data_IF_480186915377
#
_entry.id   IF_480186915377
#
_cell.length_a   1.000
_cell.length_b   1.000
_cell.length_c   1.000
_cell.angle_alpha   90.00
_cell.angle_beta   90.00
_cell.angle_gamma   90.00
#
_symmetry.space_group_name_H-M   'P 1'
#
loop_
_entity.id
_entity.type
_entity.pdbx_description
1 polymer ?
#
# COMPACT_ATOMS: atom_id res chain seq x y z
N UNK A 1 17.55 27.76 4.03
CA UNK A 1 18.02 27.69 5.41
C UNK A 1 17.14 28.99 6.22
N UNK A 2 16.01 28.52 7.61
CA UNK A 2 15.41 29.20 8.21
C UNK A 2 15.47 30.52 8.48
N UNK A 3 17.10 30.29 9.26
CA UNK A 3 17.39 32.05 10.33
C UNK A 3 18.60 32.17 9.88
N UNK A 4 19.35 33.84 10.24
CA UNK A 4 19.86 34.53 10.09
C UNK A 4 20.78 34.66 11.09
N UNK A 5 20.41 34.20 11.87
CA UNK A 5 21.58 33.52 13.66
C UNK A 5 20.69 32.63 14.39
N UNK A 6 21.59 31.83 14.55
CA UNK A 6 21.41 30.75 15.75
C UNK A 6 22.38 30.79 16.92
N UNK A 7 21.54 30.54 18.09
CA UNK A 7 22.02 30.91 19.25
C UNK A 7 21.35 29.53 20.26
N UNK A 8 22.58 28.84 20.40
CA UNK A 8 22.77 27.68 21.37
C UNK A 8 23.09 28.12 22.76
N UNK A 9 22.39 27.36 23.57
CA UNK A 9 22.65 27.33 25.15
C UNK A 9 22.71 25.83 25.53
N UNK A 10 23.77 25.60 26.20
CA UNK A 10 23.54 23.91 26.67
C UNK A 10 24.19 23.54 28.07
N UNK A 11 23.50 23.20 28.83
CA UNK A 11 24.38 22.90 30.05
C UNK A 11 24.43 20.92 30.57
N UNK A 12 25.43 20.36 30.14
CA UNK A 12 25.53 19.17 30.35
C UNK A 12 25.35 18.97 31.83
N UNK A 13 24.66 17.57 32.21
CA UNK A 13 24.05 17.02 33.25
C UNK A 13 25.46 16.84 34.18
N UNK A 14 25.64 17.34 35.63
CA UNK A 14 26.87 17.12 36.10
C UNK A 14 27.81 18.04 36.08
N UNK A 15 27.77 19.06 35.15
CA UNK A 15 28.46 20.13 34.72
C UNK A 15 28.70 21.62 35.94
N UNK A 16 29.66 22.38 35.83
CA UNK A 16 29.48 23.35 36.54
C UNK A 16 29.17 24.70 36.12
N UNK A 17 29.33 24.45 34.91
CA UNK A 17 29.05 26.20 33.50
C UNK A 17 28.26 25.46 32.69
N UNK A 18 27.42 26.31 32.17
CA UNK A 18 26.66 26.16 30.83
C UNK A 18 27.56 26.78 29.63
N UNK A 19 27.46 26.36 28.18
CA UNK A 19 28.02 26.78 27.30
C UNK A 19 27.10 27.89 26.33
N UNK A 20 27.04 29.16 26.13
CA UNK A 20 27.05 29.33 25.07
C UNK A 20 27.27 29.71 23.89
N UNK A 21 26.61 29.14 22.25
CA UNK A 21 27.29 29.28 20.84
C UNK A 21 26.27 29.91 20.37
N UNK A 22 27.03 30.52 19.34
CA UNK A 22 26.33 31.63 18.61
C UNK A 22 26.63 31.89 17.25
N UNK A 23 26.05 31.81 15.92
CA UNK A 23 26.69 32.07 14.83
C UNK A 23 25.99 32.78 13.91
N UNK A 24 25.77 33.58 12.75
CA UNK A 24 25.44 33.52 11.63
C UNK A 24 25.31 32.67 10.20
N UNK A 25 25.93 32.06 10.81
CA UNK A 25 26.41 31.11 9.15
C UNK A 25 27.09 31.69 8.40
N UNK A 26 28.12 33.11 8.63
CA UNK A 26 28.61 33.39 8.00
C UNK A 26 30.35 33.05 7.43
N UNK A 27 30.75 31.30 8.46
CA UNK A 27 31.72 30.88 8.70
C UNK A 27 32.46 31.41 9.89
N UNK A 28 31.70 32.03 10.74
CA UNK A 28 32.53 32.38 12.22
C UNK A 28 31.50 31.99 13.13
N UNK A 29 31.71 31.93 14.39
CA UNK A 29 31.19 31.56 15.79
C UNK A 29 31.71 32.35 16.84
N UNK A 30 30.70 32.50 17.92
CA UNK A 30 31.18 32.65 19.63
C UNK A 30 30.85 31.28 20.39
N UNK A 31 31.91 31.37 21.11
CA UNK A 31 31.74 30.15 22.36
C UNK A 31 32.10 31.13 23.74
N UNK A 32 30.71 31.24 24.46
CA UNK A 32 31.39 31.54 25.87
C UNK A 32 30.70 30.92 26.99
N UNK A 33 31.55 30.86 28.09
CA UNK A 33 30.72 30.62 29.18
C UNK A 33 30.00 31.03 30.03
N UNK A 34 28.70 30.12 30.56
CA UNK A 34 27.67 31.28 31.39
C UNK A 34 27.06 30.28 32.31
N UNK A 35 27.00 30.98 33.59
CA UNK A 35 27.22 30.21 34.79
C UNK A 35 25.67 29.96 35.33
N UNK A 36 24.90 30.25 35.03
CA UNK A 36 23.34 30.04 35.16
C UNK A 36 22.06 29.52 33.98
N UNK A 37 22.61 28.24 33.27
CA UNK A 37 22.11 28.06 32.62
C UNK A 37 20.78 26.96 33.11
N UNK A 38 19.59 26.50 32.51
CA UNK A 38 18.64 25.28 32.72
C UNK A 38 19.53 23.90 32.00
N UNK A 39 19.76 22.94 32.64
CA UNK A 39 20.11 21.24 32.04
C UNK A 39 19.44 21.20 30.72
N UNK A 40 20.33 20.79 30.03
CA UNK A 40 19.73 20.46 28.92
C UNK A 40 20.33 21.21 27.80
N UNK A 41 19.92 21.63 26.57
CA UNK A 41 20.63 22.76 25.36
C UNK A 41 18.97 23.37 24.73
N UNK A 42 18.74 24.28 24.95
CA UNK A 42 18.01 25.34 24.28
C UNK A 42 18.58 25.87 23.05
N UNK A 43 17.98 25.47 21.70
CA UNK A 43 18.12 26.33 20.11
C UNK A 43 17.31 27.44 19.88
N UNK A 44 18.05 28.93 20.26
CA UNK A 44 16.90 29.93 19.37
C UNK A 44 17.16 30.06 18.10
N UNK A 45 16.36 30.42 17.17
CA UNK A 45 16.59 30.19 15.77
C UNK A 45 16.23 31.95 15.91
N UNK A 46 17.06 32.88 15.13
CA UNK A 46 16.36 34.22 14.25
C UNK A 46 16.13 34.37 13.59
N UNK A 47 14.15 33.52 13.37
CA UNK A 47 13.97 33.45 11.77
C UNK A 47 13.81 34.68 11.07
N UNK A 48 14.28 34.32 9.31
CA UNK A 48 13.70 35.12 8.49
C UNK A 48 12.51 35.51 8.33
N UNK A 49 12.13 36.35 7.53
CA UNK A 49 10.64 36.73 7.35
C UNK A 49 10.51 35.70 6.33
N UNK A 50 8.85 35.48 6.23
CA UNK A 50 8.16 34.40 4.95
C UNK A 50 8.55 35.41 3.91
N UNK A 51 9.04 34.27 2.97
CA UNK A 51 9.10 34.47 1.56
C UNK A 51 8.50 33.31 0.99
N UNK A 52 7.58 33.71 0.28
CA UNK A 52 6.65 32.82 -0.57
C UNK A 52 7.55 31.96 -2.17
N UNK A 53 8.18 33.04 -2.66
CA UNK A 53 9.04 32.25 -4.02
C UNK A 53 9.99 31.34 -3.70
N UNK A 54 10.56 31.66 -1.98
CA UNK A 54 11.49 30.80 -1.33
C UNK A 54 11.07 29.33 -0.97
N UNK A 55 9.70 29.41 -0.82
CA UNK A 55 8.52 28.33 0.20
C UNK A 55 9.50 28.25 1.65
N UNK A 56 9.75 30.03 2.01
CA UNK A 56 9.96 30.08 3.54
C UNK A 56 8.58 30.45 4.06
N UNK A 57 8.64 29.89 4.73
CA UNK A 57 6.62 29.90 5.85
C UNK A 57 7.08 30.94 6.94
N UNK A 58 5.70 31.18 7.10
CA UNK A 58 5.72 31.49 8.85
C UNK A 58 5.81 30.45 9.73
N UNK A 59 7.15 30.44 9.98
CA UNK A 59 7.86 29.62 11.29
C UNK A 59 6.99 30.13 12.72
N UNK A 60 6.48 31.08 12.34
CA UNK A 60 6.09 31.89 14.25
C UNK A 60 4.53 31.27 14.43
N UNK A 61 4.22 30.70 12.98
CA UNK A 61 2.10 30.11 13.22
C UNK A 61 1.91 28.71 13.73
N UNK A 62 1.92 28.97 14.84
CA UNK A 62 1.00 27.85 15.90
C UNK A 62 0.69 26.73 14.83
N UNK A 63 0.16 26.75 13.87
CA UNK A 63 -0.47 25.58 12.79
C UNK A 63 0.53 25.15 12.57
N UNK A 64 1.50 26.26 11.83
CA UNK A 64 2.51 25.69 11.09
C UNK A 64 3.42 24.55 11.73
N UNK A 65 3.64 24.76 12.99
CA UNK A 65 4.57 24.15 14.05
C UNK A 65 4.00 22.82 13.99
N UNK A 66 2.30 23.17 14.55
CA UNK A 66 1.69 21.74 14.92
C UNK A 66 1.62 20.54 13.86
N UNK A 67 1.26 21.67 12.38
CA UNK A 67 1.70 20.57 11.28
C UNK A 67 3.17 19.46 11.29
N UNK A 68 4.58 20.70 11.16
CA UNK A 68 5.63 20.41 10.93
C UNK A 68 5.48 19.05 12.08
N UNK A 69 4.94 19.35 13.75
CA UNK A 69 5.26 18.32 14.46
C UNK A 69 4.23 17.75 14.07
N UNK A 70 3.49 17.42 13.47
CA UNK A 70 2.42 16.23 13.36
C UNK A 70 2.90 15.25 12.13
N UNK A 71 3.51 15.75 10.95
CA UNK A 71 4.33 15.02 10.12
C UNK A 71 5.36 14.42 10.12
N UNK A 72 6.39 15.43 11.09
CA UNK A 72 7.41 14.42 10.96
C UNK A 72 8.05 14.05 12.76
N UNK A 73 7.20 14.41 13.64
CA UNK A 73 7.50 13.98 14.74
C UNK A 73 6.53 13.19 15.93
N UNK A 74 5.15 12.98 15.46
CA UNK A 74 4.19 12.83 15.62
C UNK A 74 4.06 11.45 17.11
N UNK A 75 5.45 10.46 16.50
CA UNK A 75 4.98 9.39 16.80
C UNK A 75 6.38 9.50 18.12
N UNK A 76 7.64 10.58 18.09
CA UNK A 76 8.45 10.41 19.13
C UNK A 76 7.96 9.90 20.02
N UNK A 77 8.71 9.36 21.05
CA UNK A 77 8.58 8.72 22.11
C UNK A 77 8.81 9.59 23.52
N UNK A 78 8.83 10.99 23.14
CA UNK A 78 9.27 12.06 24.00
C UNK A 78 8.40 13.10 23.68
N UNK A 79 7.40 13.65 24.84
CA UNK A 79 6.53 14.81 24.43
C UNK A 79 7.51 16.24 24.07
N UNK A 80 6.60 16.43 23.21
CA UNK A 80 6.80 17.65 22.02
C UNK A 80 5.91 18.62 22.55
N UNK A 81 6.06 19.53 23.60
CA UNK A 81 5.62 20.90 24.20
C UNK A 81 5.48 22.05 23.24
N UNK A 82 4.57 23.15 22.94
CA UNK A 82 4.43 24.05 22.30
C UNK A 82 3.53 25.09 23.60
N UNK A 83 4.31 26.14 23.76
CA UNK A 83 3.36 27.49 24.25
C UNK A 83 1.75 27.86 23.42
N UNK A 84 1.03 27.95 23.18
CA UNK A 84 0.42 29.02 22.41
C UNK A 84 -0.87 29.54 23.48
N UNK A 85 -1.34 30.83 22.89
CA UNK A 85 -1.68 31.77 23.05
C UNK A 85 -3.12 31.35 23.03
N UNK A 86 -3.90 31.19 24.18
CA UNK A 86 -5.53 31.35 24.23
C UNK A 86 -6.11 31.98 24.85
N UNK A 87 -7.33 33.11 23.67
CA UNK A 87 -7.92 34.14 23.93
C UNK A 87 -9.37 33.54 25.26
N UNK A 88 -9.56 34.03 26.08
CA UNK A 88 -10.99 33.59 27.11
C UNK A 88 -11.81 34.43 27.04
N UNK A 89 -12.82 34.42 26.92
CA UNK A 89 -13.92 35.90 26.72
C UNK A 89 -13.89 36.43 28.15
N UNK A 90 -14.28 37.67 28.48
CA UNK A 90 -14.29 38.36 29.64
C UNK A 90 -15.14 37.41 30.54
N UNK A 91 -14.75 37.67 31.82
CA UNK A 91 -15.65 36.71 32.92
C UNK A 91 -16.65 37.48 32.94
N UNK A 92 -16.78 39.28 32.58
CA UNK A 92 -18.10 39.96 32.83
C UNK A 92 -18.38 40.55 31.51
N UNK A 93 -19.66 40.86 31.50
CA UNK A 93 -20.64 41.28 30.11
C UNK A 93 -19.71 42.67 29.96
N UNK A 94 -18.68 42.94 29.05
CA UNK A 94 -17.96 44.41 28.55
C UNK A 94 -16.97 44.07 29.34
N UNK A 95 -15.56 43.49 29.11
CA UNK A 95 -14.71 42.85 29.74
C UNK A 95 -13.41 43.06 28.86
N UNK A 96 -12.68 43.39 28.85
CA UNK A 96 -11.43 42.68 28.20
C UNK A 96 -11.38 41.34 27.55
N UNK A 97 -11.30 40.80 26.66
CA UNK A 97 -10.09 38.94 26.19
C UNK A 97 -9.22 39.10 26.99
N UNK A 98 -8.89 37.84 28.03
CA UNK A 98 -8.39 37.57 28.80
C UNK A 98 -6.99 36.71 27.60
N UNK A 99 -6.09 36.92 27.63
CA UNK A 99 -5.01 36.09 27.24
C UNK A 99 -4.10 35.45 27.98
N UNK A 100 -4.12 34.37 27.57
CA UNK A 100 -2.99 33.21 28.46
C UNK A 100 -2.32 32.21 27.96
N UNK A 101 -0.95 32.11 28.09
CA UNK A 101 0.00 31.18 27.56
C UNK A 101 -0.21 29.76 28.49
N UNK A 102 -0.13 28.82 27.71
CA UNK A 102 -0.33 27.20 27.79
C UNK A 102 0.20 26.60 27.31
N UNK A 103 0.91 25.31 28.32
CA UNK A 103 1.61 24.63 27.25
C UNK A 103 1.21 23.45 27.29
N UNK A 104 1.11 22.97 25.84
CA UNK A 104 0.47 21.74 25.11
C UNK A 104 1.41 21.04 24.51
N UNK A 105 1.30 19.72 24.37
CA UNK A 105 1.58 18.64 24.18
C UNK A 105 1.37 18.27 22.82
N UNK A 106 1.96 18.62 21.30
CA UNK A 106 1.70 18.33 20.36
C UNK A 106 2.08 17.33 19.50
N UNK A 107 2.62 16.50 20.09
CA UNK A 107 2.87 15.09 19.18
C UNK A 107 1.79 14.17 20.16
N UNK A 108 1.73 13.52 19.45
CA UNK A 108 0.91 11.71 19.90
C UNK A 108 1.71 10.96 20.43
N UNK A 109 2.62 10.47 20.56
CA UNK A 109 3.62 9.49 21.14
C UNK A 109 3.42 8.17 20.79
N UNK A 110 1.75 7.95 20.49
CA UNK A 110 1.09 6.61 19.81
C UNK A 110 1.88 6.01 18.47
N UNK A 111 2.95 5.53 18.94
CA UNK A 111 3.60 4.70 17.61
C UNK A 111 2.99 3.00 17.93
N UNK A 112 1.42 3.06 17.48
CA UNK A 112 0.69 1.62 17.36
C UNK A 112 1.85 0.66 16.53
N UNK A 113 2.22 0.72 15.63
CA UNK A 113 2.98 -0.44 15.48
C UNK A 113 3.94 -1.08 16.31
N UNK A 114 4.53 -0.01 17.34
CA UNK A 114 5.49 -0.60 18.20
C UNK A 114 4.41 -0.93 19.42
N UNK A 115 3.41 -1.20 19.43
CA UNK A 115 3.05 -1.64 20.55
C UNK A 115 2.24 -3.71 20.51
N UNK A 116 2.01 -4.17 21.54
CA UNK A 116 1.69 -5.23 21.46
C UNK A 116 -0.15 -5.52 21.00
N UNK A 117 -0.20 -6.13 20.17
CA UNK A 117 -1.46 -6.38 19.12
C UNK A 117 -2.10 -6.35 20.03
N UNK A 118 -2.76 -7.12 21.44
CA UNK A 118 -3.69 -7.19 22.48
C UNK A 118 -3.69 -6.10 23.51
N UNK A 119 -2.38 -5.08 23.30
CA UNK A 119 -2.90 -3.77 23.78
C UNK A 119 -3.62 -2.64 22.89
N UNK A 120 -3.59 -2.91 21.60
CA UNK A 120 -4.16 -1.69 20.69
C UNK A 120 -5.87 -2.19 20.20
N UNK A 121 -7.10 -1.28 20.44
CA UNK A 121 -7.60 -1.13 19.94
C UNK A 121 -8.67 -1.48 18.60
N UNK A 122 -9.29 -2.34 18.24
CA UNK A 122 -9.53 -1.81 17.07
C UNK A 122 -10.13 -0.78 16.32
N UNK A 123 -10.62 0.22 17.01
CA UNK A 123 -10.55 1.86 16.79
C UNK A 123 -9.78 2.93 17.14
N UNK A 124 -8.33 1.95 17.59
CA UNK A 124 -6.89 3.21 17.71
C UNK A 124 -6.85 2.65 16.53
N UNK A 125 -7.01 1.79 15.93
CA UNK A 125 -6.16 1.00 14.33
C UNK A 125 -6.74 1.88 13.36
N UNK A 126 -8.69 1.76 13.51
CA UNK A 126 -9.21 2.66 12.27
C UNK A 126 -8.94 3.96 12.11
N UNK A 127 -8.34 4.99 13.62
CA UNK A 127 -8.34 6.26 13.11
C UNK A 127 -7.07 6.67 13.22
N UNK A 128 -5.91 5.51 13.41
CA UNK A 128 -4.61 5.38 12.57
C UNK A 128 -4.70 5.20 11.10
N UNK A 129 -5.24 4.44 11.41
CA UNK A 129 -5.30 4.26 9.35
C UNK A 129 -6.40 5.62 8.39
N UNK A 130 -7.17 6.02 9.38
CA UNK A 130 -7.70 7.79 8.57
C UNK A 130 -6.96 8.70 8.53
N UNK A 131 -6.04 8.67 9.29
CA UNK A 131 -4.94 9.63 9.92
C UNK A 131 -3.80 9.58 8.54
N UNK A 132 -3.34 8.21 8.57
CA UNK A 132 -2.54 8.09 8.00
C UNK A 132 -2.56 8.17 6.57
N UNK A 133 -3.76 7.70 6.02
CA UNK A 133 -4.41 7.36 4.72
C UNK A 133 -5.27 8.24 3.89
N UNK A 134 -5.08 9.33 4.66
CA UNK A 134 -6.13 10.54 4.86
C UNK A 134 -7.60 9.98 3.88
N UNK A 135 -8.30 8.84 4.78
CA UNK A 135 -9.44 8.38 4.78
C UNK A 135 -10.63 8.48 5.24
N UNK A 136 -11.73 8.25 5.01
CA UNK A 136 -12.97 8.66 5.71
C UNK A 136 -13.74 7.30 6.36
N UNK A 137 -12.86 6.07 5.45
CA UNK A 137 -13.61 5.30 5.46
C UNK A 137 -12.84 4.05 6.42
N UNK A 138 -13.25 2.79 7.21
CA UNK A 138 -12.42 1.96 7.27
C UNK A 138 -11.92 0.99 6.64
N UNK A 139 -10.40 0.77 7.28
CA UNK A 139 -9.71 -0.31 6.58
C UNK A 139 -10.81 -1.53 6.22
N UNK A 140 -10.56 -2.82 5.33
CA UNK A 140 -10.97 -4.00 5.17
C UNK A 140 -10.21 -4.99 6.30
N UNK A 141 -8.51 -4.53 6.41
CA UNK A 141 -7.54 -5.94 7.38
C UNK A 141 -6.60 -4.77 7.77
N UNK A 142 -6.10 -4.85 8.69
CA UNK A 142 -5.09 -4.76 9.61
C UNK A 142 -3.52 -5.52 9.70
N UNK A 143 -2.61 -4.72 9.27
CA UNK A 143 -1.74 -6.03 8.67
C UNK A 143 -0.37 -5.45 10.04
N UNK A 144 -0.35 -6.28 11.05
CA UNK A 144 0.65 -5.95 11.86
C UNK A 144 1.72 -7.02 11.84
N UNK A 145 3.24 -6.90 11.52
CA UNK A 145 4.39 -7.42 11.90
C UNK A 145 5.42 -6.90 12.28
N UNK A 146 6.22 -7.63 12.98
CA UNK A 146 7.45 -7.48 13.62
C UNK A 146 8.70 -8.35 13.04
N UNK A 147 9.68 -8.03 12.49
CA UNK A 147 10.51 -8.59 12.00
C UNK A 147 11.90 -8.45 13.22
N UNK A 148 12.44 -9.79 13.69
CA UNK A 148 13.44 -9.38 14.08
C UNK A 148 14.70 -10.23 13.70
N UNK A 149 15.88 -10.23 13.99
CA UNK A 149 17.33 -10.95 13.61
C UNK A 149 18.37 -9.73 12.48
N UNK A 150 18.41 -10.68 11.58
CA UNK A 150 19.46 -9.93 10.31
C UNK A 150 18.74 -8.50 9.88
N UNK A 151 17.95 -8.19 9.40
CA UNK A 151 16.87 -6.91 9.56
C UNK A 151 15.46 -6.31 10.47
N UNK A 152 15.88 -5.60 11.20
CA UNK A 152 14.75 -5.36 12.25
C UNK A 152 13.99 -4.27 12.19
N UNK A 153 12.92 -4.55 11.97
CA UNK A 153 11.87 -3.64 11.61
C UNK A 153 10.28 -3.86 12.16
N UNK A 154 9.44 -3.03 12.36
CA UNK A 154 8.11 -3.44 12.33
C UNK A 154 7.04 -2.27 11.57
N UNK A 155 6.36 -3.31 11.29
CA UNK A 155 5.49 -2.56 9.96
C UNK A 155 3.86 -2.75 10.50
N UNK A 156 3.27 -1.98 10.31
CA UNK A 156 1.75 -1.72 10.43
C UNK A 156 1.23 -1.42 9.00
N UNK A 157 0.39 -2.17 7.99
CA UNK A 157 -0.49 -2.00 7.07
C UNK A 157 -1.91 -2.44 7.13
N UNK A 158 -2.15 -1.54 6.31
CA UNK A 158 -4.10 -1.72 5.95
C UNK A 158 -4.34 -2.24 4.47
N UNK A 159 -5.15 -2.58 3.91
CA UNK A 159 -6.20 -2.64 3.06
C UNK A 159 -7.15 -1.95 3.12
N UNK A 160 -7.22 -1.18 2.26
CA UNK A 160 -8.30 -0.06 2.47
C UNK A 160 -9.94 -0.87 1.72
N UNK A 161 -10.93 -0.08 2.06
CA UNK A 161 -12.01 -0.88 1.78
C UNK A 161 -12.43 0.01 0.31
N UNK A 162 -11.81 0.83 0.33
CA UNK A 162 -12.15 1.45 -1.45
C UNK A 162 -10.92 1.66 -2.42
N UNK A 163 -11.26 1.59 -3.58
CA UNK A 163 -9.89 2.41 -3.97
C UNK A 163 -10.00 3.54 -4.58
N UNK A 164 -8.69 4.45 -4.19
CA UNK A 164 -8.66 5.75 -4.32
C UNK A 164 -8.66 6.19 -5.98
N UNK A 165 -9.31 6.93 -6.36
CA UNK A 165 -9.51 7.37 -7.42
C UNK A 165 -8.20 7.22 -8.36
N UNK A 166 -7.13 7.81 -7.88
CA UNK A 166 -6.18 7.91 -8.39
C UNK A 166 -5.20 6.73 -8.52
N UNK A 167 -5.56 5.52 -8.67
CA UNK A 167 -4.54 4.33 -8.37
C UNK A 167 -4.62 4.09 -9.34
N UNK A 168 -4.70 4.08 -10.73
CA UNK A 168 -4.04 4.23 -11.78
C UNK A 168 -3.90 4.98 -12.91
N UNK A 169 -3.68 6.30 -11.90
CA UNK A 169 -2.99 7.59 -12.62
C UNK A 169 -1.17 7.12 -12.14
N UNK A 170 -0.29 7.50 -13.34
CA UNK A 170 0.85 7.54 -13.34
C UNK A 170 1.52 8.18 -12.37
N UNK A 171 1.26 9.51 -12.22
CA UNK A 171 2.00 10.15 -11.18
C UNK A 171 1.26 10.09 -9.66
N UNK A 172 0.47 9.34 -9.25
CA UNK A 172 -0.09 8.89 -8.19
C UNK A 172 0.79 8.83 -7.04
N UNK A 173 0.71 9.56 -6.11
CA UNK A 173 1.95 9.41 -4.46
C UNK A 173 1.46 7.96 -4.43
N UNK A 174 2.25 6.70 -4.74
CA UNK A 174 2.12 5.75 -4.11
C UNK A 174 3.02 5.40 -2.90
N UNK A 175 3.04 4.38 -1.94
CA UNK A 175 3.59 3.67 -1.16
C UNK A 175 3.11 3.80 0.17
N UNK A 176 4.28 3.24 1.13
CA UNK A 176 3.96 2.96 2.45
C UNK A 176 4.91 4.61 3.24
N UNK A 177 4.54 4.86 4.29
CA UNK A 177 5.41 4.96 5.14
C UNK A 177 6.76 4.91 5.66
N UNK A 178 7.72 5.75 5.52
CA UNK A 178 9.23 5.33 5.64
C UNK A 178 9.55 5.81 7.00
N UNK A 179 9.65 5.32 8.67
CA UNK A 179 10.19 5.84 9.68
C UNK A 179 11.43 4.52 9.72
N UNK A 180 12.68 5.80 10.47
CA UNK A 180 13.84 4.94 10.87
C UNK A 180 14.02 5.67 12.36
N UNK A 181 13.49 4.70 13.31
CA UNK A 181 13.88 4.89 14.72
C UNK A 181 12.67 5.38 15.38
N UNK A 182 11.09 5.56 14.63
CA UNK A 182 10.19 6.30 14.86
C UNK A 182 10.34 7.96 14.44
N UNK A 183 11.55 7.93 13.78
CA UNK A 183 11.58 9.46 12.82
C UNK A 183 11.05 9.08 11.04
N UNK A 184 9.87 10.07 11.02
CA UNK A 184 9.40 10.27 9.80
C UNK A 184 10.62 10.51 8.45
N UNK A 185 10.82 9.66 7.75
CA UNK A 185 11.78 9.63 6.28
C UNK A 185 11.05 10.19 5.07
N UNK A 186 9.74 9.23 4.52
CA UNK A 186 9.39 9.82 3.42
C UNK A 186 7.92 8.91 3.77
N UNK A 187 6.83 9.62 2.74
CA UNK A 187 5.25 9.57 3.04
C UNK A 187 4.88 8.40 1.82
N UNK A 188 5.72 8.43 0.76
CA UNK A 188 5.56 7.66 -0.35
C UNK A 188 6.62 6.94 -0.43
N UNK A 189 6.97 6.16 0.11
CA UNK A 189 8.16 4.68 -0.39
C UNK A 189 7.38 3.84 -1.21
N UNK A 190 7.93 3.67 -2.09
CA UNK A 190 7.36 3.25 -3.57
C UNK A 190 8.35 1.62 -3.73
N UNK A 191 9.53 1.74 -2.65
CA UNK A 191 10.48 0.27 -2.60
C UNK A 191 10.25 -0.32 -1.84
N UNK A 192 9.01 -0.07 -1.11
CA UNK A 192 8.63 -0.96 -0.10
C UNK A 192 7.26 -2.00 -0.28
N UNK A 193 6.66 -1.74 -1.46
CA UNK A 193 5.68 -2.40 -2.12
C UNK A 193 5.76 -2.83 -3.46
N UNK A 194 5.62 -3.82 -4.05
CA UNK A 194 5.30 -3.83 -5.45
C UNK A 194 4.24 -3.20 -5.90
N UNK A 195 4.30 -2.60 -7.14
CA UNK A 195 3.35 -1.29 -8.03
C UNK A 195 2.06 -1.97 -8.03
N UNK A 196 1.65 -3.64 -8.20
CA UNK A 196 0.69 -4.00 -8.29
C UNK A 196 0.04 -4.63 -6.76
N UNK A 197 0.58 -3.73 -5.36
CA UNK A 197 0.09 -3.57 -4.07
C UNK A 197 0.12 -2.23 -4.09
N UNK A 198 0.06 -1.22 -5.06
CA UNK A 198 0.15 -0.11 -4.64
C UNK A 198 -0.70 0.80 -3.77
N UNK A 199 -2.25 0.06 -3.71
CA UNK A 199 -3.28 0.57 -2.62
C UNK A 199 -2.86 0.16 -1.15
N UNK A 200 -1.63 -0.38 -0.71
CA UNK A 200 -1.57 -1.03 0.58
C UNK A 200 -1.25 0.30 1.20
N UNK A 201 -1.49 1.20 2.42
CA UNK A 201 -1.51 1.69 3.03
C UNK A 201 -1.05 1.50 4.42
N UNK A 202 0.00 2.29 5.41
CA UNK A 202 0.54 1.74 6.66
C UNK A 202 1.74 2.43 6.79
N UNK A 203 2.99 1.79 7.80
CA UNK A 203 3.74 2.34 8.19
C UNK A 203 5.00 1.13 8.39
N UNK A 204 6.04 1.37 8.00
CA UNK A 204 7.23 0.52 8.12
C UNK A 204 8.26 1.43 8.93
N UNK A 205 8.50 1.05 10.11
CA UNK A 205 9.51 1.24 11.12
C UNK A 205 10.79 0.43 11.20
N UNK A 206 12.04 0.74 10.41
CA UNK A 206 13.09 -0.23 9.88
C UNK A 206 13.88 0.67 11.56
N UNK A 207 14.84 -0.23 11.94
CA UNK A 207 15.27 0.07 13.21
C UNK A 207 17.16 -0.11 12.52
N UNK A 208 17.38 -0.95 11.73
CA UNK A 208 19.11 -1.13 11.34
C UNK A 208 19.45 -0.17 10.12
N UNK A 209 18.45 0.84 9.58
CA UNK A 209 18.54 1.61 8.70
C UNK A 209 18.81 2.69 8.79
N UNK A 210 20.18 4.03 8.21
CA UNK A 210 20.76 5.02 8.67
C UNK A 210 19.39 6.43 8.27
N UNK A 211 19.23 7.30 9.44
CA UNK A 211 18.50 8.57 9.04
C UNK A 211 18.82 9.46 7.64
N UNK A 212 19.95 9.28 7.10
CA UNK A 212 20.52 10.04 5.84
C UNK A 212 20.05 9.79 4.78
N UNK A 213 18.84 8.92 4.88
CA UNK A 213 18.52 8.11 3.82
C UNK A 213 17.72 8.66 2.50
N UNK A 214 18.26 9.19 1.32
CA UNK A 214 17.69 9.09 0.18
C UNK A 214 16.58 8.43 -0.83
N UNK A 215 15.84 8.73 -1.53
CA UNK A 215 15.00 7.68 -2.41
C UNK A 215 15.94 6.81 -3.27
N UNK A 216 17.07 7.59 -4.08
CA UNK A 216 18.45 6.97 -4.36
C UNK A 216 19.16 5.55 -4.02
N UNK A 217 19.18 6.44 -2.57
CA UNK A 217 20.16 5.39 -1.86
C UNK A 217 18.90 4.01 -1.33
N UNK A 218 17.71 4.32 -1.15
CA UNK A 218 16.69 3.01 -1.11
C UNK A 218 16.39 2.02 -1.98
N UNK A 219 16.53 2.85 -3.34
CA UNK A 219 16.36 1.11 -4.32
C UNK A 219 17.59 0.59 -4.63
N UNK A 220 18.77 1.04 -4.33
CA UNK A 220 20.14 -0.25 -4.57
C UNK A 220 20.03 -0.59 -2.87
N UNK A 221 19.49 -0.89 -1.84
CA UNK A 221 19.42 -1.32 -0.37
C UNK A 221 18.70 -2.89 -0.32
N UNK A 222 19.73 -3.15 0.23
CA UNK A 222 19.90 -4.78 0.27
C UNK A 222 18.43 -5.26 1.86
N UNK A 223 18.58 -4.38 2.55
CA UNK A 223 17.51 -4.37 3.48
C UNK A 223 16.19 -4.00 2.92
N UNK A 224 16.47 -2.77 2.24
CA UNK A 224 14.74 -2.22 1.65
C UNK A 224 14.04 -3.69 0.62
N UNK A 225 14.83 -4.13 -0.03
CA UNK A 225 14.49 -5.07 -0.85
C UNK A 225 14.08 -6.39 -0.03
N UNK A 226 14.87 -6.29 0.53
CA UNK A 226 14.35 -7.88 1.93
C UNK A 226 13.32 -7.42 2.78
N UNK A 227 12.91 -6.65 3.06
CA UNK A 227 11.75 -5.69 3.26
C UNK A 227 10.68 -6.05 2.47
N UNK A 228 10.74 -5.50 1.42
CA UNK A 228 9.57 -5.47 0.56
C UNK A 228 9.47 -6.92 0.09
N UNK A 229 9.68 -8.09 0.11
CA UNK A 229 9.82 -9.29 -0.53
C UNK A 229 8.62 -9.69 0.89
N UNK A 230 8.90 -9.68 2.05
CA UNK A 230 8.12 -10.14 3.46
C UNK A 230 6.88 -9.78 3.57
N UNK A 231 7.32 -8.23 3.38
CA UNK A 231 5.66 -7.56 3.53
C UNK A 231 4.75 -7.90 1.81
N UNK A 232 5.10 -8.08 0.89
CA UNK A 232 4.16 -8.45 -0.28
C UNK A 232 4.25 -10.16 0.42
N UNK A 233 4.63 -10.96 0.76
CA UNK A 233 4.42 -12.41 0.72
C UNK A 233 3.13 -12.27 2.16
N UNK A 234 3.83 -11.44 3.73
CA UNK A 234 2.49 -11.25 4.37
C UNK A 234 1.24 -10.50 3.77
N UNK A 235 1.14 -9.71 3.00
CA UNK A 235 0.21 -9.22 2.46
C UNK A 235 -0.28 -10.28 0.93
N UNK A 236 -0.15 -10.66 0.23
CA UNK A 236 -1.14 -12.05 0.03
C UNK A 236 -1.15 -13.58 0.87
N UNK A 237 -0.59 -13.47 1.49
CA UNK A 237 -0.87 -14.25 3.17
C UNK A 237 -2.54 -14.02 3.06
N UNK A 238 -2.41 -12.49 3.92
CA UNK A 238 -3.51 -12.12 4.18
C UNK A 238 -4.66 -12.22 2.99
N UNK A 239 -4.63 -11.58 2.22
CA UNK A 239 -5.21 -12.29 1.00
C UNK A 239 -6.41 -13.39 0.49
N UNK A 240 -5.17 -14.45 0.80
CA UNK A 240 -5.73 -15.75 0.95
C UNK A 240 -6.72 -16.29 1.96
N UNK A 241 -6.34 -15.72 3.37
CA UNK A 241 -6.74 -15.90 4.69
C UNK A 241 -8.26 -14.95 4.43
N UNK A 242 -8.37 -13.89 4.14
CA UNK A 242 -9.65 -13.12 3.48
C UNK A 242 -10.55 -14.19 2.45
N UNK A 243 -9.87 -14.40 1.52
CA UNK A 243 -10.27 -15.35 0.79
C UNK A 243 -11.56 -16.55 1.30
N UNK A 244 -10.68 -17.35 2.38
CA UNK A 244 -10.66 -18.14 3.35
C UNK A 244 -12.04 -18.38 4.36
N UNK A 245 -12.09 -17.50 4.97
CA UNK A 245 -12.43 -16.85 6.00
C UNK A 245 -13.45 -15.87 6.31
N UNK A 246 -13.12 -15.42 5.21
CA UNK A 246 -14.19 -13.72 5.48
C UNK A 246 -14.36 -12.75 4.18
N UNK A 247 -15.46 -14.45 3.35
CA UNK A 247 -15.80 -14.19 1.61
C UNK A 247 -16.18 -13.07 1.30
N UNK A 248 -16.77 -11.96 2.41
CA UNK A 248 -17.75 -10.59 1.39
C UNK A 248 -16.38 -9.76 1.71
N UNK A 249 -15.55 -9.53 2.57
CA UNK A 249 -14.38 -9.00 2.84
C UNK A 249 -13.78 -9.30 1.52
N UNK A 250 -13.63 -10.35 1.17
CA UNK A 250 -12.59 -10.49 -0.30
C UNK A 250 -13.16 -9.98 -1.56
N UNK A 251 -14.26 -10.44 -1.74
CA UNK A 251 -15.46 -9.61 -2.85
C UNK A 251 -15.32 -8.76 -2.78
N UNK A 252 -15.76 -7.96 -1.53
CA UNK A 252 -15.13 -6.21 -1.31
C UNK A 252 -13.93 -5.96 -2.14
N UNK A 253 -12.49 -6.41 -1.12
CA UNK A 253 -11.31 -6.25 -1.87
C UNK A 253 -11.32 -6.43 -3.26
N UNK A 254 -11.94 -7.94 -3.98
CA UNK A 254 -11.51 -7.86 -4.89
C UNK A 254 -11.96 -7.00 -6.03
N UNK A 255 -13.28 -6.67 -5.90
CA UNK A 255 -14.05 -5.42 -6.59
C UNK A 255 -13.21 -4.36 -6.88
N UNK A 256 -12.35 -4.10 -5.97
CA UNK A 256 -11.76 -2.51 -5.22
C UNK A 256 -10.71 -2.88 -6.11
N UNK A 257 -9.86 -3.68 -5.87
CA UNK A 257 -8.23 -4.41 -6.32
C UNK A 257 -8.18 -5.31 -7.26
N UNK A 258 -8.57 -6.21 -7.68
CA UNK A 258 -8.49 -7.52 -8.03
C UNK A 258 -7.93 -6.81 -9.42
N UNK A 259 -8.26 -5.98 -10.53
CA UNK A 259 -7.53 -5.18 -11.59
C UNK A 259 -5.73 -5.09 -11.46
N UNK A 260 -5.50 -4.54 -10.64
CA UNK A 260 -4.33 -3.96 -10.08
C UNK A 260 -3.50 -5.18 -9.60
N UNK A 261 -4.43 -6.16 -8.85
CA UNK A 261 -3.36 -7.00 -7.92
C UNK A 261 -3.11 -8.26 -9.29
N UNK A 262 -4.07 -8.27 -10.32
CA UNK A 262 -3.45 -9.37 -11.13
C UNK A 262 -2.51 -8.61 -12.53
N UNK A 263 -1.90 -7.79 -11.83
CA UNK A 263 -0.54 -6.83 -12.76
C UNK A 263 0.17 -7.59 -12.25
N UNK A 264 0.29 -8.10 -11.25
CA UNK A 264 1.47 -8.89 -10.63
C UNK A 264 1.78 -10.48 -11.14
N UNK A 265 0.44 -10.70 -11.66
CA UNK A 265 1.05 -12.13 -12.34
C UNK A 265 1.92 -11.70 -13.95
N UNK A 266 1.94 -10.89 -13.98
CA UNK A 266 3.15 -10.46 -14.94
C UNK A 266 4.61 -9.99 -14.69
N UNK A 267 4.52 -9.89 -13.35
CA UNK A 267 5.66 -9.02 -13.15
C UNK A 267 6.70 -9.80 -11.97
N UNK A 268 5.72 -10.57 -11.31
CA UNK A 268 6.37 -11.14 -9.85
C UNK A 268 6.39 -12.64 -9.90
N UNK A 269 7.16 -13.15 -10.99
CA UNK A 269 6.89 -14.67 -10.68
C UNK A 269 7.48 -15.31 -9.56
N UNK A 270 8.06 -15.04 -8.69
CA UNK A 270 8.13 -15.40 -7.12
C UNK A 270 6.83 -15.63 -6.51
N UNK A 271 5.71 -14.95 -6.79
CA UNK A 271 4.68 -15.14 -5.96
C UNK A 271 3.64 -15.05 -7.30
N UNK A 272 4.00 -15.71 -8.26
CA UNK A 272 3.15 -15.76 -9.65
C UNK A 272 1.23 -17.19 -9.37
N UNK A 273 2.23 -17.87 -8.67
CA UNK A 273 1.15 -19.24 -8.06
C UNK A 273 0.38 -18.42 -6.95
N UNK A 274 0.71 -17.76 -6.45
CA UNK A 274 -0.12 -17.20 -5.05
C UNK A 274 -1.27 -16.59 -5.44
N UNK A 275 -0.38 -15.29 -6.59
CA UNK A 275 -1.53 -14.52 -7.31
C UNK A 275 -2.34 -15.36 -8.06
N UNK A 276 -2.36 -16.22 -8.50
CA UNK A 276 -3.56 -16.84 -9.15
C UNK A 276 -3.97 -17.83 -8.41
N UNK A 277 -3.90 -18.19 -6.97
CA UNK A 277 -4.65 -18.70 -5.98
C UNK A 277 -5.85 -17.60 -5.66
N UNK A 278 -5.41 -16.51 -5.17
CA UNK A 278 -6.24 -15.41 -4.55
C UNK A 278 -6.78 -14.70 -6.07
N UNK A 279 -7.05 -14.80 -6.83
CA UNK A 279 -7.30 -14.44 -8.13
C UNK A 279 -8.65 -14.97 -8.26
N UNK A 280 -9.81 -14.01 -8.81
CA UNK A 280 -11.34 -14.50 -9.29
C UNK A 280 -11.60 -13.87 -10.52
N UNK A 281 -12.25 -14.50 -11.19
CA UNK A 281 -12.93 -14.70 -12.60
C UNK A 281 -13.83 -14.68 -12.68
N UNK A 282 -14.98 -13.78 -13.64
CA UNK A 282 -16.20 -14.30 -14.21
C UNK A 282 -16.28 -15.92 -14.97
N UNK A 283 -17.09 -16.58 -14.71
CA UNK A 283 -17.30 -17.69 -15.89
C UNK A 283 -18.44 -17.99 -16.44
N UNK A 284 -18.82 -18.64 -16.93
CA UNK A 284 -20.27 -19.16 -17.32
C UNK A 284 -20.91 -20.33 -17.01
N UNK A 285 -20.00 -21.05 -15.60
CA UNK A 285 -20.99 -21.18 -14.36
C UNK A 285 -22.25 -20.33 -13.89
N UNK A 286 -21.64 -19.19 -13.38
CA UNK A 286 -22.17 -18.07 -12.75
C UNK A 286 -22.44 -16.56 -13.25
N UNK A 287 -23.92 -16.59 -13.79
CA UNK A 287 -24.04 -14.55 -13.74
C UNK A 287 -23.32 -13.70 -12.90
N UNK A 288 -23.47 -13.89 -11.76
CA UNK A 288 -23.04 -13.23 -10.68
C UNK A 288 -21.98 -13.31 -9.53
N UNK A 289 -21.86 -14.55 -9.53
CA UNK A 289 -20.67 -14.82 -8.70
C UNK A 289 -19.14 -15.44 -9.66
N UNK A 290 -17.98 -14.67 -8.68
CA UNK A 290 -16.58 -14.64 -9.41
C UNK A 290 -16.25 -16.41 -8.57
N UNK A 291 -15.51 -16.77 -9.96
CA UNK A 291 -14.94 -18.36 -9.23
C UNK A 291 -13.21 -18.04 -9.38
N UNK A 292 -12.83 -18.96 -8.41
CA UNK A 292 -11.05 -19.09 -8.42
C UNK A 292 -10.76 -20.10 -8.91
N UNK A 293 -9.56 -20.08 -9.50
CA UNK A 293 -9.24 -21.08 -10.67
C UNK A 293 -9.32 -22.87 -9.85
N UNK A 294 -8.83 -22.90 -8.67
CA UNK A 294 -9.14 -24.10 -7.66
C UNK A 294 -10.52 -24.49 -7.64
N UNK A 295 -12.04 -23.77 -7.43
CA UNK A 295 -13.18 -23.58 -7.98
C UNK A 295 -13.64 -24.40 -9.14
N UNK A 296 -12.79 -23.77 -10.28
CA UNK A 296 -12.95 -24.26 -11.43
C UNK A 296 -12.41 -25.47 -11.82
N UNK A 297 -11.05 -25.67 -11.12
CA UNK A 297 -10.78 -27.40 -11.14
C UNK A 297 -11.42 -28.10 -10.99
N UNK A 298 -11.98 -28.10 -9.63
CA UNK A 298 -13.33 -28.55 -8.58
C UNK A 298 -14.76 -28.98 -9.80
N UNK A 299 -14.88 -28.19 -10.57
CA UNK A 299 -15.74 -28.92 -11.46
C UNK A 299 -15.77 -29.02 -12.87
N UNK A 300 -14.15 -28.97 -12.80
CA UNK A 300 -13.87 -29.85 -14.59
C UNK A 300 -14.39 -31.21 -14.57
N UNK A 301 -14.89 -31.51 -15.82
CA UNK A 301 -14.97 -32.21 -16.42
C UNK A 301 -14.14 -33.71 -15.90
N UNK A 302 -15.04 -34.80 -16.11
CA UNK A 302 -13.93 -35.93 -16.64
C UNK A 302 -13.18 -35.87 -17.81
N UNK A 303 -12.06 -36.43 -17.68
CA UNK A 303 -11.02 -35.96 -18.99
C UNK A 303 -10.60 -34.67 -19.39
N UNK A 304 -10.94 -33.53 -18.61
CA UNK A 304 -11.08 -32.11 -18.76
C UNK A 304 -8.98 -32.08 -18.50
N UNK A 305 -8.21 -31.38 -19.34
CA UNK A 305 -7.29 -31.33 -18.99
C UNK A 305 -6.69 -29.55 -19.04
N UNK A 306 -7.51 -29.19 -19.16
CA UNK A 306 -7.20 -27.80 -19.98
C UNK A 306 -8.19 -26.59 -19.03
N UNK A 307 -7.46 -25.51 -18.71
CA UNK A 307 -8.84 -24.56 -18.24
C UNK A 307 -9.04 -23.34 -19.52
N UNK A 308 -9.96 -23.64 -19.92
CA UNK A 308 -10.54 -22.81 -20.72
C UNK A 308 -10.96 -21.14 -20.77
N UNK A 309 -10.47 -20.33 -21.26
CA UNK A 309 -10.71 -18.80 -21.22
C UNK A 309 -11.38 -17.93 -22.63
N UNK A 310 -11.91 -16.85 -22.49
CA UNK A 310 -12.01 -16.27 -23.36
C UNK A 310 -11.64 -14.61 -23.01
N UNK A 311 -11.45 -13.75 -23.81
CA UNK A 311 -10.89 -12.49 -23.39
C UNK A 311 -11.98 -11.39 -24.28
N UNK A 312 -12.05 -10.10 -24.32
CA UNK A 312 -12.70 -9.78 -24.56
C UNK A 312 -13.65 -8.73 -23.94
N UNK A 313 -13.91 -7.12 -24.48
CA UNK A 313 -14.12 -6.01 -23.40
C UNK A 313 -15.45 -6.13 -22.71
N UNK A 314 -16.18 -7.02 -22.73
CA UNK A 314 -17.79 -7.07 -22.04
C UNK A 314 -18.11 -8.44 -21.67
N UNK A 315 -18.55 -8.68 -20.64
CA UNK A 315 -19.45 -10.17 -20.47
C UNK A 315 -20.05 -10.30 -21.71
N UNK A 316 -20.88 -9.85 -22.07
CA UNK A 316 -22.12 -9.93 -22.98
C UNK A 316 -21.13 -10.03 -24.58
N UNK A 317 -20.31 -9.65 -24.86
CA UNK A 317 -19.66 -9.48 -26.50
C UNK A 317 -19.22 -10.55 -26.39
N UNK A 318 -18.53 -11.28 -25.27
CA UNK A 318 -17.95 -12.63 -24.96
C UNK A 318 -19.09 -14.08 -25.16
N UNK A 319 -20.26 -14.14 -24.33
CA UNK A 319 -21.28 -14.95 -24.17
C UNK A 319 -21.66 -15.10 -25.90
N UNK A 320 -22.26 -14.25 -26.72
CA UNK A 320 -22.11 -14.05 -27.99
C UNK A 320 -21.17 -14.72 -28.90
N UNK A 321 -20.25 -14.54 -28.63
CA UNK A 321 -18.63 -15.22 -29.27
C UNK A 321 -19.23 -16.74 -30.21
N UNK A 322 -18.86 -16.74 -31.70
CA UNK A 322 -19.06 -18.36 -31.88
C UNK A 322 -18.27 -19.01 -31.21
N UNK A 323 -17.17 -18.76 -31.27
CA UNK A 323 -16.17 -19.51 -30.39
C UNK A 323 -16.24 -20.22 -28.72
N UNK A 324 -17.32 -19.68 -28.53
CA UNK A 324 -18.07 -20.36 -27.02
C UNK A 324 -19.31 -21.29 -27.01
N UNK A 325 -19.92 -21.81 -28.48
CA UNK A 325 -21.06 -22.09 -28.93
C UNK A 325 -20.06 -24.11 -28.45
N UNK A 326 -19.76 -24.08 -29.06
CA UNK A 326 -18.85 -25.90 -28.85
C UNK A 326 -18.88 -25.92 -27.49
N UNK A 327 -18.12 -25.00 -26.79
CA UNK A 327 -17.73 -25.21 -25.44
C UNK A 327 -19.13 -25.19 -24.50
N UNK A 328 -20.34 -24.57 -25.09
CA UNK A 328 -20.98 -24.50 -24.25
C UNK A 328 -22.20 -25.93 -24.28
N UNK A 329 -22.40 -26.02 -25.66
CA UNK A 329 -22.72 -27.38 -26.19
C UNK A 329 -22.40 -28.44 -25.54
N UNK A 330 -21.18 -28.84 -25.15
CA UNK A 330 -20.46 -29.87 -24.57
C UNK A 330 -20.27 -29.59 -23.29
N UNK A 331 -21.10 -28.42 -22.55
CA UNK A 331 -21.05 -28.22 -21.07
C UNK A 331 -19.88 -28.21 -20.44
N UNK A 332 -18.35 -27.51 -21.40
CA UNK A 332 -17.69 -26.68 -20.73
C UNK A 332 -17.26 -25.18 -20.17
N UNK A 333 -16.96 -24.79 -18.70
CA UNK A 333 -16.99 -23.95 -17.87
C UNK A 333 -15.82 -23.16 -18.21
N UNK A 334 -15.89 -21.53 -18.92
CA UNK A 334 -15.42 -20.62 -19.49
C UNK A 334 -15.23 -19.63 -19.47
N UNK A 335 -14.19 -19.23 -18.46
CA UNK A 335 -13.13 -18.15 -18.00
C UNK A 335 -13.35 -16.44 -18.87
N UNK A 336 -14.42 -15.99 -18.00
CA UNK A 336 -14.67 -14.80 -19.07
C UNK A 336 -13.92 -13.87 -18.57
N UNK A 337 -12.59 -13.43 -19.12
CA UNK A 337 -11.59 -12.29 -18.90
C UNK A 337 -12.14 -10.95 -19.42
N UNK A 338 -12.35 -9.84 -18.87
CA UNK A 338 -12.89 -8.14 -19.07
C UNK A 338 -11.96 -7.44 -18.94
N UNK A 339 -10.97 -7.67 -18.63
CA UNK A 339 -9.86 -6.51 -17.48
C UNK A 339 -8.78 -6.47 -18.62
N UNK A 340 -8.16 -5.19 -19.14
CA UNK A 340 -7.22 -5.01 -20.32
C UNK A 340 -5.81 -5.48 -19.95
N UNK A 341 -5.79 -5.76 -18.69
CA UNK A 341 -4.81 -6.89 -18.27
C UNK A 341 -4.81 -8.01 -18.31
N UNK A 342 -6.03 -8.73 -18.49
CA UNK A 342 -6.39 -10.12 -18.63
C UNK A 342 -5.71 -10.56 -20.20
N UNK A 343 -6.02 -10.00 -21.46
CA UNK A 343 -4.99 -9.70 -22.73
C UNK A 343 -3.79 -10.63 -22.27
N UNK A 344 -3.04 -10.23 -21.30
CA UNK A 344 -1.80 -9.62 -21.28
C UNK A 344 -0.80 -10.72 -20.44
N UNK A 345 -2.11 -10.65 -19.34
CA UNK A 345 -1.22 -11.91 -18.21
C UNK A 345 -1.39 -13.36 -18.98
N UNK A 346 -2.68 -13.49 -19.49
CA UNK A 346 -3.14 -14.86 -19.83
C UNK A 346 -1.98 -15.82 -21.20
N UNK A 347 -0.91 -14.37 -21.21
CA UNK A 347 0.11 -15.06 -22.64
C UNK A 347 1.68 -15.28 -21.76
N UNK A 348 1.45 -14.95 -20.28
CA UNK A 348 2.42 -15.10 -19.37
C UNK A 348 2.21 -16.10 -18.75
N UNK A 349 1.50 -16.47 -18.25
CA UNK A 349 0.83 -17.60 -17.34
C UNK A 349 0.47 -19.03 -18.12
N UNK A 350 0.89 -20.04 -18.24
CA UNK A 350 1.27 -21.18 -18.80
C UNK A 350 0.14 -22.26 -18.22
N UNK A 351 -0.27 -22.38 -17.31
CA UNK A 351 -1.16 -23.19 -16.44
C UNK A 351 -1.13 -22.89 -14.95
N UNK A 352 -2.23 -23.38 -14.67
CA UNK A 352 -3.04 -23.37 -12.90
C UNK A 352 -3.00 -24.97 -12.37
N UNK A 353 -2.35 -25.40 -11.13
CA UNK A 353 -2.40 -26.65 -10.83
C UNK A 353 -1.57 -28.14 -11.46
N UNK A 354 -1.17 -27.64 -12.26
CA UNK A 354 -0.41 -28.38 -13.90
C UNK A 354 -1.78 -28.45 -15.27
N UNK A 355 -2.84 -27.78 -14.73
CA UNK A 355 -3.62 -27.49 -15.95
C UNK A 355 -3.56 -26.27 -16.94
N UNK A 356 -3.14 -26.74 -17.70
CA UNK A 356 -2.98 -25.69 -18.93
C UNK A 356 -3.88 -24.59 -19.59
N UNK A 357 -3.86 -23.22 -18.97
CA UNK A 357 -4.81 -22.69 -19.96
C UNK A 357 -5.08 -22.52 -21.40
N UNK A 358 -6.24 -22.79 -21.59
CA UNK A 358 -6.07 -22.66 -23.07
C UNK A 358 -7.68 -21.69 -23.52
N UNK A 359 -7.02 -20.33 -24.99
CA UNK A 359 -8.15 -19.94 -25.47
C UNK A 359 -8.73 -20.34 -26.15
N UNK A 360 -10.12 -20.22 -25.97
CA UNK A 360 -11.59 -20.77 -26.89
C UNK A 360 -11.48 -20.19 -28.14
N UNK A 361 -10.53 -19.00 -28.57
CA UNK A 361 -10.17 -18.31 -29.81
C UNK A 361 -9.33 -19.21 -30.71
N UNK A 362 -8.14 -19.55 -30.05
CA UNK A 362 -7.06 -19.96 -30.69
C UNK A 362 -7.73 -21.31 -31.06
N UNK A 363 -7.24 -21.76 -32.54
CA UNK A 363 -7.41 -22.81 -33.45
C UNK A 363 -7.42 -24.28 -32.80
N UNK A 364 -8.34 -25.04 -33.30
CA UNK A 364 -8.42 -26.33 -33.27
C UNK A 364 -8.44 -27.02 -31.67
N UNK A 365 -9.07 -26.38 -31.03
CA UNK A 365 -9.57 -26.87 -29.29
C UNK A 365 -9.88 -28.46 -29.90
N UNK A 366 -9.53 -29.70 -29.51
CA UNK A 366 -9.75 -30.90 -30.06
C UNK A 366 -10.53 -31.26 -28.26
N UNK A 367 -11.77 -30.91 -28.87
CA UNK A 367 -12.94 -31.15 -27.69
C UNK A 367 -13.51 -32.53 -27.79
N UNK A 368 -13.05 -33.39 -28.75
CA UNK A 368 -13.48 -34.70 -28.68
C UNK A 368 -12.90 -35.82 -28.86
N UNK A 369 -11.19 -35.97 -27.55
CA UNK A 369 -10.53 -36.83 -27.39
C UNK A 369 -11.19 -37.64 -25.97
N UNK A 370 -12.68 -37.50 -25.61
CA UNK A 370 -13.19 -38.32 -24.94
C UNK A 370 -14.49 -39.15 -25.42
N UNK A 371 -15.00 -39.04 -26.78
CA UNK A 371 -15.72 -40.12 -27.07
C UNK A 371 -15.04 -40.59 -28.21
N UNK A 372 -14.97 -42.16 -28.31
CA UNK A 372 -14.87 -42.87 -29.31
C UNK A 372 -15.92 -42.68 -30.48
N UNK A 373 -15.20 -41.99 -31.70
CA UNK A 373 -16.18 -41.36 -32.74
C UNK A 373 -15.67 -42.54 -33.95
N UNK A 374 -16.51 -43.51 -34.53
CA UNK A 374 -15.86 -44.04 -35.50
C UNK A 374 -15.59 -43.42 -36.55
N UNK A 375 -14.18 -43.72 -37.16
CA UNK A 375 -13.76 -43.08 -38.05
C UNK A 375 -14.30 -42.84 -39.57
N UNK A 376 -15.62 -43.57 -39.66
CA UNK A 376 -16.84 -43.06 -40.19
C UNK A 376 -17.20 -41.68 -40.27
N UNK A 377 -17.87 -41.16 -38.96
CA UNK A 377 -18.34 -39.79 -38.80
C UNK A 377 -17.10 -38.25 -39.33
N UNK A 378 -15.64 -38.87 -38.92
CA UNK A 378 -14.53 -37.91 -39.75
C UNK A 378 -14.74 -37.49 -41.09
N UNK A 379 -14.75 -38.87 -41.51
CA UNK A 379 -14.54 -38.45 -43.11
C UNK A 379 -15.77 -38.59 -43.39
N UNK A 380 -17.00 -38.33 -43.54
CA UNK A 380 -18.30 -37.66 -43.75
C UNK A 380 -18.66 -36.35 -43.50
N UNK A 381 -17.87 -35.57 -42.24
CA UNK A 381 -17.18 -34.20 -42.20
C UNK A 381 -16.12 -33.50 -42.81
N UNK A 382 -15.18 -34.09 -43.31
CA UNK A 382 -14.35 -33.77 -44.35
C UNK A 382 -14.90 -33.79 -45.60
N UNK A 383 -15.67 -34.62 -46.34
CA UNK A 383 -16.64 -34.27 -47.33
C UNK A 383 -17.44 -33.19 -47.92
N UNK A 384 -18.07 -33.08 -46.51
CA UNK A 384 -19.40 -31.58 -46.39
C UNK A 384 -18.30 -30.14 -46.13
N UNK A 385 -17.23 -29.99 -45.79
CA UNK A 385 -16.57 -28.84 -46.44
C UNK A 385 -15.61 -28.79 -47.18
N UNK A 386 -15.46 -29.86 -48.08
CA UNK A 386 -14.79 -29.95 -49.80
C UNK A 386 -15.67 -29.46 -50.46
N UNK A 387 -16.99 -29.66 -50.10
CA UNK A 387 -17.97 -28.69 -51.40
C UNK A 387 -18.31 -27.22 -51.12
N UNK A 388 -17.81 -27.00 -49.89
CA UNK A 388 -17.68 -25.50 -49.40
C UNK A 388 -16.40 -24.46 -49.82
N UNK A 389 -15.43 -25.26 -50.59
CA UNK A 389 -14.33 -24.66 -51.54
C UNK A 389 -14.48 -24.59 -52.35
N UNK A 390 -15.41 -24.99 -53.52
CA UNK A 390 -15.35 -24.41 -54.50
C UNK A 390 -15.79 -23.37 -55.16
#
# INVERSE_FOLDING_TARGET
MVADKVELLTHKAGDSEATRWESSGEGTYTIESVDDAPQGTSVTLHLKPEDAEDELHDYTSDWKIKSLVKQYSDFIAWPIRMEVERRNPAAEEGGEEVVTIETETINSMKALWARPKDEVSEEEYKEFYKHIAHAWDDPLEVIAMKAEGTFEYQALLFIPSHAPFDMFNRDAKVGVQLYVKRVFIMGDCDQLMPEYLRFIKGVVDAQDLSLNVSREILQQDRQINAIRRRLTKKVLSTIKELQSERADDYRTFWTQFGRVVKEGLMSDFDNQDTLLQISSFASTHSEEDATTLAEYVERMKEGQEQIFYATGETRQQLLKSPHLEAFRAKGYEVLLLTDPVDEVWVGSVTEFDGKPLQSVAKGEVDLDSGEDKSEAEREEQEKEFADLLT
#
